data_IF_978420168207
#
_entry.id   IF_978420168207
#
_cell.length_a   1.000
_cell.length_b   1.000
_cell.length_c   1.000
_cell.angle_alpha   90.00
_cell.angle_beta   90.00
_cell.angle_gamma   90.00
#
_symmetry.space_group_name_H-M   'P 1'
#
loop_
_entity.id
_entity.type
_entity.pdbx_description
1 polymer ?
#
# COMPACT_ATOMS: atom_id res chain seq x y z
N UNK A 1 -20.16 4.79 -14.56
CA UNK A 1 -20.13 3.45 -14.64
C UNK A 1 -19.60 2.82 -16.60
N UNK A 2 -18.37 2.74 -16.56
CA UNK A 2 -18.41 2.06 -17.85
C UNK A 2 -18.46 0.53 -17.95
N UNK A 3 -19.30 0.03 -18.72
CA UNK A 3 -19.91 -1.33 -19.52
C UNK A 3 -19.20 -1.92 -20.41
N UNK A 4 -18.06 -3.11 -20.26
CA UNK A 4 -17.50 -3.89 -21.39
C UNK A 4 -17.72 -5.18 -21.03
N UNK A 5 -17.48 -6.07 -22.21
CA UNK A 5 -17.45 -7.31 -22.30
C UNK A 5 -15.89 -7.90 -22.20
N UNK A 6 -15.70 -8.92 -21.80
CA UNK A 6 -14.21 -9.23 -21.03
C UNK A 6 -14.41 -10.93 -21.96
N UNK A 7 -13.68 -11.58 -21.94
CA UNK A 7 -13.04 -12.98 -22.21
C UNK A 7 -12.30 -13.70 -20.95
N UNK A 8 -12.86 -14.11 -20.46
CA UNK A 8 -12.02 -15.18 -19.41
C UNK A 8 -12.41 -16.60 -19.73
N UNK A 9 -11.16 -17.52 -19.32
CA UNK A 9 -11.50 -19.16 -19.53
C UNK A 9 -12.56 -19.41 -18.60
N UNK A 10 -13.40 -20.69 -18.95
CA UNK A 10 -14.42 -21.39 -18.38
C UNK A 10 -13.92 -21.63 -16.90
N UNK A 11 -13.01 -22.11 -16.67
CA UNK A 11 -12.01 -22.71 -15.54
C UNK A 11 -12.71 -21.61 -14.40
N UNK A 12 -12.18 -20.35 -14.99
CA UNK A 12 -11.72 -18.95 -14.27
C UNK A 12 -13.03 -18.69 -13.79
N UNK A 13 -14.04 -18.79 -14.69
CA UNK A 13 -15.32 -17.96 -14.73
C UNK A 13 -16.13 -18.93 -13.48
N UNK A 14 -15.63 -20.17 -13.54
CA UNK A 14 -16.98 -21.00 -12.40
C UNK A 14 -15.84 -21.13 -10.92
N UNK A 15 -14.78 -20.87 -10.51
CA UNK A 15 -14.28 -20.43 -9.81
C UNK A 15 -14.63 -19.14 -9.20
N UNK A 16 -14.23 -17.89 -9.84
CA UNK A 16 -15.09 -16.34 -9.42
C UNK A 16 -16.53 -17.09 -9.44
N UNK A 17 -17.41 -17.59 -9.93
CA UNK A 17 -18.84 -18.07 -9.92
C UNK A 17 -19.17 -18.45 -8.04
N UNK A 18 -18.43 -19.46 -7.88
CA UNK A 18 -18.33 -20.10 -6.53
C UNK A 18 -17.99 -19.08 -5.73
N UNK A 19 -16.86 -18.34 -5.47
CA UNK A 19 -16.56 -17.69 -4.79
C UNK A 19 -17.78 -16.41 -4.73
N UNK A 20 -18.32 -15.97 -5.58
CA UNK A 20 -19.34 -14.77 -5.35
C UNK A 20 -20.25 -15.49 -4.72
N UNK A 21 -21.42 -16.25 -5.07
CA UNK A 21 -22.34 -17.32 -4.42
C UNK A 21 -21.72 -17.52 -3.07
N UNK A 22 -20.65 -17.58 -2.49
CA UNK A 22 -20.21 -17.86 -1.15
C UNK A 22 -20.10 -16.52 -0.72
N UNK A 23 -19.81 -15.68 -1.14
CA UNK A 23 -20.03 -14.37 -0.62
C UNK A 23 -21.50 -13.55 -0.63
N UNK A 24 -22.51 -14.06 -0.75
CA UNK A 24 -23.63 -13.47 -1.04
C UNK A 24 -23.56 -12.05 -2.05
N UNK A 25 -22.97 -12.38 -3.22
CA UNK A 25 -22.41 -10.89 -3.88
C UNK A 25 -22.93 -11.53 -5.67
N UNK A 26 -23.44 -10.36 -6.48
CA UNK A 26 -23.16 -10.45 -7.76
C UNK A 26 -21.81 -10.99 -7.90
N UNK A 27 -21.71 -11.68 -9.16
CA UNK A 27 -20.31 -11.70 -9.94
C UNK A 27 -19.97 -10.62 -10.41
N UNK A 28 -20.52 -9.62 -11.08
CA UNK A 28 -19.99 -8.45 -11.56
C UNK A 28 -19.28 -7.36 -10.26
N UNK A 29 -19.98 -7.65 -8.92
CA UNK A 29 -19.51 -7.02 -8.06
C UNK A 29 -18.21 -7.81 -7.81
N UNK A 30 -18.38 -9.12 -7.70
CA UNK A 30 -17.39 -10.15 -7.27
C UNK A 30 -15.77 -9.58 -7.53
N UNK A 31 -16.35 -9.65 -9.34
CA UNK A 31 -14.93 -9.17 -10.16
C UNK A 31 -14.31 -7.71 -9.81
N UNK A 32 -15.25 -6.91 -9.70
CA UNK A 32 -14.96 -5.05 -9.69
C UNK A 32 -14.10 -4.87 -8.11
N UNK A 33 -14.94 -5.97 -7.43
CA UNK A 33 -14.08 -5.85 -5.69
C UNK A 33 -12.08 -6.53 -5.76
N UNK A 34 -12.62 -7.57 -6.98
CA UNK A 34 -11.10 -8.13 -6.95
C UNK A 34 -9.54 -7.88 -7.66
N UNK A 35 -10.49 -6.72 -8.86
CA UNK A 35 -10.04 -5.95 -9.52
C UNK A 35 -9.79 -4.60 -8.35
N UNK A 36 -10.52 -3.91 -7.61
CA UNK A 36 -10.36 -2.70 -7.03
C UNK A 36 -8.98 -3.11 -6.10
N UNK A 37 -9.33 -4.28 -5.07
CA UNK A 37 -8.17 -5.00 -4.41
C UNK A 37 -7.07 -5.07 -5.15
N UNK A 38 -6.87 -5.62 -6.61
CA UNK A 38 -5.66 -6.24 -7.06
C UNK A 38 -4.78 -4.37 -7.30
N UNK A 39 -5.20 -3.85 -8.16
CA UNK A 39 -5.19 -2.13 -8.27
C UNK A 39 -4.32 -1.53 -7.37
N UNK A 40 -5.42 -2.03 -6.13
CA UNK A 40 -4.62 -1.28 -4.77
C UNK A 40 -3.37 -1.87 -4.28
N UNK A 41 -3.18 -2.89 -3.91
CA UNK A 41 -2.23 -4.03 -4.10
C UNK A 41 -0.90 -3.41 -4.56
N UNK A 42 -0.90 -3.44 -5.98
CA UNK A 42 0.23 -2.54 -6.89
C UNK A 42 0.16 -0.89 -6.39
N UNK A 43 -0.46 -0.43 -6.18
CA UNK A 43 -0.32 1.24 -6.00
C UNK A 43 0.71 1.04 -4.25
N UNK A 44 -0.25 0.01 -3.16
CA UNK A 44 1.27 -0.21 -2.26
C UNK A 44 2.58 -0.23 -2.10
N UNK A 45 2.89 -1.04 -3.26
CA UNK A 45 4.52 -1.04 -3.63
C UNK A 45 4.77 -0.01 -4.15
N UNK A 46 4.63 1.23 -4.38
CA UNK A 46 4.58 2.20 -4.90
C UNK A 46 4.99 3.28 -3.76
N UNK A 47 4.77 2.75 -2.53
CA UNK A 47 5.14 3.32 -1.03
C UNK A 47 6.53 3.27 -1.01
N UNK A 48 6.94 1.79 -1.16
CA UNK A 48 8.41 1.63 -1.15
C UNK A 48 9.52 2.45 -2.11
N UNK A 49 8.71 2.11 -3.55
CA UNK A 49 9.50 3.00 -4.71
C UNK A 49 9.53 4.49 -4.17
N UNK A 50 8.43 5.30 -3.58
CA UNK A 50 8.66 6.68 -2.77
C UNK A 50 9.58 6.92 -1.88
N UNK A 51 9.60 6.26 -1.07
CA UNK A 51 11.02 5.93 0.04
C UNK A 51 12.44 5.85 -0.82
N UNK A 52 12.15 5.03 -1.88
CA UNK A 52 14.04 4.84 -2.71
C UNK A 52 13.92 5.55 -3.52
N UNK A 53 13.23 6.45 -3.97
CA UNK A 53 13.29 7.97 -4.58
C UNK A 53 13.82 8.72 -3.69
N UNK A 54 13.49 8.67 -2.53
CA UNK A 54 13.39 10.16 -1.42
C UNK A 54 14.90 10.59 -1.46
N UNK A 55 15.63 11.44 -2.68
CA UNK A 55 16.98 12.11 -2.25
C UNK A 55 16.34 13.37 -1.24
N UNK A 56 17.55 13.84 0.00
CA UNK A 56 17.80 14.38 0.96
C UNK A 56 17.65 16.16 0.30
N UNK A 57 16.81 16.68 0.92
CA UNK A 57 17.06 18.21 0.28
C UNK A 57 18.11 18.77 0.40
N UNK A 58 18.52 19.93 -0.47
CA UNK A 58 19.80 20.17 -0.70
C UNK A 58 20.54 20.96 0.52
N UNK A 59 19.33 21.46 1.60
CA UNK A 59 19.58 22.01 2.38
C UNK A 59 20.60 20.38 3.70
N UNK A 60 20.17 19.33 3.59
CA UNK A 60 20.29 18.34 4.29
C UNK A 60 21.94 17.76 3.63
N UNK A 61 22.50 18.32 2.84
CA UNK A 61 23.43 17.34 1.90
C UNK A 61 24.65 16.97 2.46
N UNK A 62 24.90 18.44 3.48
CA UNK A 62 26.13 17.93 3.99
C UNK A 62 26.21 17.36 5.57
N UNK A 63 24.85 17.30 5.78
CA UNK A 63 24.29 16.75 7.22
C UNK A 63 24.30 15.58 7.53
N UNK A 64 25.27 14.50 8.43
CA UNK A 64 25.30 13.44 8.95
C UNK A 64 23.90 13.03 9.50
N UNK A 65 22.87 12.28 9.00
CA UNK A 65 21.43 11.90 9.33
C UNK A 65 21.93 11.67 10.92
N UNK A 66 22.99 10.39 10.98
CA UNK A 66 22.82 10.15 12.90
C UNK A 66 22.96 11.41 13.65
N UNK A 67 23.49 11.78 13.48
CA UNK A 67 24.35 13.21 13.98
C UNK A 67 23.39 14.46 14.35
N UNK A 68 22.51 14.41 13.36
CA UNK A 68 21.04 15.06 13.57
C UNK A 68 20.34 14.52 14.14
N UNK A 69 19.57 13.34 13.83
CA UNK A 69 18.73 12.97 15.17
C UNK A 69 19.17 12.57 16.28
N UNK A 70 20.35 12.57 16.94
CA UNK A 70 21.52 12.33 17.90
C UNK A 70 20.56 13.62 18.90
N UNK A 71 21.28 15.02 18.07
CA UNK A 71 20.94 16.34 18.54
C UNK A 71 19.51 16.45 18.77
N UNK A 72 18.82 16.29 17.94
CA UNK A 72 17.50 16.07 18.22
C UNK A 72 16.63 15.98 19.68
N UNK A 73 17.36 14.12 19.53
CA UNK A 73 16.69 13.77 20.89
C UNK A 73 17.74 13.89 22.21
N UNK A 74 18.85 14.24 21.94
CA UNK A 74 19.06 15.19 23.43
C UNK A 74 18.86 16.15 23.61
N UNK A 75 18.03 16.49 23.10
CA UNK A 75 17.04 17.65 23.81
C UNK A 75 15.66 17.29 24.09
N UNK A 76 15.09 16.72 23.35
CA UNK A 76 13.80 15.62 23.72
C UNK A 76 14.39 14.36 24.94
N UNK A 77 14.50 15.48 26.40
CA UNK A 77 14.47 14.54 27.37
C UNK A 77 12.95 13.74 28.16
N UNK A 78 12.77 12.40 27.70
CA UNK A 78 11.91 11.78 27.93
C UNK A 78 12.46 11.57 29.51
N UNK A 79 12.45 12.18 30.62
CA UNK A 79 12.17 11.60 31.77
C UNK A 79 12.02 10.74 32.39
N UNK A 80 12.36 9.56 32.16
CA UNK A 80 11.95 8.11 32.45
C UNK A 80 12.11 8.06 34.29
N UNK A 81 11.73 8.74 35.33
CA UNK A 81 11.43 8.65 36.38
C UNK A 81 11.38 7.23 36.59
N UNK A 82 12.61 6.28 36.90
CA UNK A 82 12.10 5.15 37.59
C UNK A 82 12.57 5.76 39.60
N UNK A 83 11.41 5.71 40.00
CA UNK A 83 11.21 5.42 41.48
C UNK A 83 10.53 3.96 41.73
#
# INVERSE_FOLDING_TARGET
MHRTQIYIEEEIFQKARKESEILGVSISEFIRMSIKKNIQKNSTNNINVFFDNLKPLESFKDINPKKYVDNIRSKSRILTNNE
#
